data_IF_185789572478
#
_entry.id   IF_185789572478
#
_cell.length_a   1.000
_cell.length_b   1.000
_cell.length_c   1.000
_cell.angle_alpha   90.00
_cell.angle_beta   90.00
_cell.angle_gamma   90.00
#
_symmetry.space_group_name_H-M   'P 1'
#
loop_
_entity.id
_entity.type
_entity.pdbx_description
1 polymer ?
#
# COMPACT_ATOMS: atom_id res chain seq x y z
N UNK A 1 -14.19 16.41 1.02
CA UNK A 1 -12.73 16.42 1.20
C UNK A 1 -11.83 17.22 0.74
N UNK A 2 -11.35 18.16 1.04
CA UNK A 2 -10.12 18.98 0.80
C UNK A 2 -8.75 18.21 0.28
N UNK A 3 -8.77 17.59 -1.26
CA UNK A 3 -7.24 17.19 -1.33
C UNK A 3 -6.02 18.37 -1.10
N UNK A 4 -4.90 17.65 -0.74
CA UNK A 4 -3.40 18.59 -0.24
C UNK A 4 -3.22 18.71 -1.08
N UNK A 5 -2.64 19.84 -0.69
CA UNK A 5 -1.69 20.94 -1.89
C UNK A 5 -1.04 20.50 -3.02
N UNK A 6 -0.70 18.67 -2.35
CA UNK A 6 0.65 18.15 -2.88
C UNK A 6 0.13 16.86 -3.44
N UNK A 7 0.08 16.82 -4.95
CA UNK A 7 -0.29 15.79 -5.56
C UNK A 7 1.20 14.17 -5.50
N UNK A 8 0.36 13.73 -4.69
CA UNK A 8 1.20 12.02 -4.26
C UNK A 8 0.62 10.85 -4.42
N UNK A 9 1.33 10.14 -4.97
CA UNK A 9 1.01 8.58 -4.88
C UNK A 9 2.11 7.58 -4.50
N UNK A 10 1.87 6.38 -4.05
CA UNK A 10 3.20 5.82 -3.16
C UNK A 10 2.89 4.28 -3.47
N UNK A 11 3.79 3.85 -3.89
CA UNK A 11 3.82 2.20 -4.00
C UNK A 11 4.64 1.23 -3.41
N UNK A 12 4.32 0.47 -2.71
CA UNK A 12 4.57 -0.64 -2.19
C UNK A 12 4.55 -2.17 -2.77
N UNK A 13 5.81 -2.99 -2.42
CA UNK A 13 5.52 -4.34 -2.86
C UNK A 13 5.60 -5.01 -1.59
N UNK A 14 4.42 -6.36 -2.30
CA UNK A 14 3.88 -7.30 -1.25
C UNK A 14 4.85 -7.83 -0.48
N UNK A 15 4.62 -7.54 0.94
CA UNK A 15 4.97 -8.05 1.97
C UNK A 15 5.69 -9.69 2.02
N UNK A 16 6.64 -9.94 2.42
CA UNK A 16 6.91 -11.99 2.56
C UNK A 16 6.74 -12.40 3.84
N UNK A 17 6.73 -11.71 4.82
CA UNK A 17 6.71 -11.78 6.38
C UNK A 17 6.36 -10.84 7.27
N UNK A 18 5.70 -11.35 8.51
CA UNK A 18 4.92 -10.49 9.35
C UNK A 18 5.26 -9.38 9.94
N UNK A 19 7.11 -9.50 9.94
CA UNK A 19 7.58 -8.11 10.05
C UNK A 19 7.24 -6.96 9.30
N UNK A 20 7.62 -7.46 8.18
CA UNK A 20 7.19 -6.71 6.91
C UNK A 20 5.90 -6.22 7.06
N UNK A 21 4.98 -7.55 6.97
CA UNK A 21 2.90 -6.19 7.14
C UNK A 21 2.97 -5.08 7.95
N UNK A 22 3.65 -5.45 9.15
CA UNK A 22 3.84 -4.62 9.88
C UNK A 22 4.31 -2.97 9.79
N UNK A 23 5.63 -3.50 9.46
CA UNK A 23 6.22 -2.10 8.51
C UNK A 23 5.20 -1.56 7.63
N UNK A 24 4.97 -2.28 6.89
CA UNK A 24 3.81 -1.90 6.24
C UNK A 24 2.93 -1.00 6.36
N UNK A 25 2.10 -1.69 7.59
CA UNK A 25 0.94 -0.50 7.95
C UNK A 25 1.37 0.69 8.70
N UNK A 26 2.61 0.14 9.23
CA UNK A 26 3.29 1.44 10.42
C UNK A 26 3.65 2.84 8.86
N UNK A 27 4.22 2.25 7.64
CA UNK A 27 4.42 3.34 6.98
C UNK A 27 3.23 3.56 5.82
N UNK A 28 1.95 3.31 5.87
CA UNK A 28 0.89 3.32 5.46
C UNK A 28 0.09 4.81 6.15
N UNK A 29 -0.04 3.99 7.73
CA UNK A 29 -0.42 5.28 8.55
C UNK A 29 0.55 6.35 8.38
N UNK A 30 1.68 6.38 8.42
CA UNK A 30 2.70 7.57 8.53
C UNK A 30 2.38 8.63 7.51
N UNK A 31 2.04 7.75 5.84
CA UNK A 31 1.72 8.63 4.69
C UNK A 31 0.41 9.04 4.40
N UNK A 32 -0.85 8.44 4.92
CA UNK A 32 -1.83 8.64 4.87
C UNK A 32 -2.34 10.13 5.12
N UNK A 33 -1.50 11.06 6.04
CA UNK A 33 -2.01 12.35 6.20
C UNK A 33 -1.74 13.76 5.00
N UNK A 34 -1.13 12.89 3.73
CA UNK A 34 -0.29 13.60 2.58
C UNK A 34 -2.03 13.01 1.70
N UNK A 35 -2.68 12.88 1.93
CA UNK A 35 -4.01 12.24 1.35
C UNK A 35 -3.59 11.84 -0.77
N UNK A 36 -2.73 10.72 -0.47
CA UNK A 36 -2.28 10.26 -1.75
C UNK A 36 -3.50 10.27 -2.66
N UNK A 37 -3.21 10.09 -4.01
CA UNK A 37 -4.35 10.35 -4.89
C UNK A 37 -4.66 8.64 -5.20
N UNK A 38 -3.97 8.02 -5.02
CA UNK A 38 -4.03 6.10 -4.92
C UNK A 38 -2.22 5.91 -4.51
N UNK A 39 -2.80 4.53 -4.57
CA UNK A 39 -1.72 3.73 -3.58
C UNK A 39 -1.16 2.09 -4.90
N UNK A 40 -0.09 2.54 -5.32
CA UNK A 40 -0.02 1.08 -6.27
C UNK A 40 0.54 0.18 -5.11
N UNK A 41 0.63 -1.06 -5.79
CA UNK A 41 1.04 -2.52 -5.03
C UNK A 41 1.83 -3.30 -6.33
N UNK A 42 2.99 -3.23 -6.36
CA UNK A 42 3.66 -3.82 -7.36
C UNK A 42 3.31 -5.36 -7.67
N UNK A 43 3.57 -5.94 -8.36
CA UNK A 43 3.00 -7.25 -8.88
C UNK A 43 4.51 -8.14 -9.07
N UNK A 44 4.66 -9.04 -8.28
CA UNK A 44 6.33 -9.52 -8.37
C UNK A 44 6.63 -10.66 -9.88
N UNK A 45 7.42 -10.26 -10.36
CA UNK A 45 8.05 -11.12 -11.62
C UNK A 45 7.34 -11.98 -11.56
N UNK A 46 6.52 -12.98 -12.96
CA UNK A 46 6.34 -13.97 -12.89
C UNK A 46 4.85 -14.71 -12.21
N UNK A 47 4.14 -13.33 -11.55
CA UNK A 47 3.04 -14.22 -10.90
C UNK A 47 3.78 -14.52 -8.94
N UNK A 48 4.74 -14.52 -9.05
CA UNK A 48 5.22 -15.18 -7.60
C UNK A 48 4.84 -14.75 -6.13
N UNK A 49 3.86 -13.33 -6.64
CA UNK A 49 3.41 -12.60 -5.17
C UNK A 49 1.59 -12.61 -5.38
N UNK A 50 1.34 -13.13 -6.33
CA UNK A 50 0.09 -12.40 -7.24
C UNK A 50 -1.36 -12.97 -5.99
N UNK A 51 -1.07 -14.02 -4.99
CA UNK A 51 -2.16 -13.76 -3.93
C UNK A 51 -1.68 -12.61 -2.75
N UNK A 52 -0.66 -12.45 -2.46
CA UNK A 52 -0.36 -11.41 -1.37
C UNK A 52 -0.72 -9.92 -1.81
N UNK A 53 -0.24 -9.81 -2.98
CA UNK A 53 -0.96 -8.71 -4.02
C UNK A 53 -1.72 -8.18 -4.07
N UNK A 54 -2.95 -9.08 -4.46
CA UNK A 54 -4.50 -9.21 -4.12
C UNK A 54 -5.15 -9.26 -2.43
N UNK A 55 -4.38 -9.76 -1.79
CA UNK A 55 -4.66 -9.80 -0.56
C UNK A 55 -4.21 -8.43 0.08
N UNK A 56 -3.25 -8.12 -0.08
CA UNK A 56 -2.87 -6.55 0.28
C UNK A 56 -3.99 -5.64 0.01
N UNK A 57 -3.84 -5.45 -1.15
CA UNK A 57 -4.80 -4.40 -1.93
C UNK A 57 -6.49 -4.09 -1.70
N UNK A 58 -6.40 -5.48 -1.59
CA UNK A 58 -8.24 -5.39 -0.63
C UNK A 58 -8.43 -5.45 0.59
N UNK A 59 -6.91 -4.91 1.62
CA UNK A 59 -6.76 -5.17 3.07
C UNK A 59 -6.61 -3.45 3.24
N UNK A 60 -5.86 -2.80 2.53
CA UNK A 60 -6.07 -1.16 1.95
C UNK A 60 -6.87 -0.46 1.70
N UNK A 61 -8.01 -1.01 0.85
CA UNK A 61 -8.94 -0.42 0.40
C UNK A 61 -10.17 -0.49 1.31
N UNK A 62 -9.86 -1.53 2.37
CA UNK A 62 -10.71 -1.80 3.66
C UNK A 62 -10.08 -0.90 5.07
N UNK A 63 -8.71 -0.39 4.80
CA UNK A 63 -8.40 0.34 6.38
C UNK A 63 -8.20 1.79 5.50
N UNK A 64 -7.98 2.09 4.65
CA UNK A 64 -7.76 3.58 3.97
C UNK A 64 -8.97 3.95 3.08
#
# INVERSE_FOLDING_TARGET
>A
MKQSKVNVSFEFFPPKNEESISSLWQNINRLEPLKPRFISVTYGAGGSTRENTHNLVKQIKKKT
#
